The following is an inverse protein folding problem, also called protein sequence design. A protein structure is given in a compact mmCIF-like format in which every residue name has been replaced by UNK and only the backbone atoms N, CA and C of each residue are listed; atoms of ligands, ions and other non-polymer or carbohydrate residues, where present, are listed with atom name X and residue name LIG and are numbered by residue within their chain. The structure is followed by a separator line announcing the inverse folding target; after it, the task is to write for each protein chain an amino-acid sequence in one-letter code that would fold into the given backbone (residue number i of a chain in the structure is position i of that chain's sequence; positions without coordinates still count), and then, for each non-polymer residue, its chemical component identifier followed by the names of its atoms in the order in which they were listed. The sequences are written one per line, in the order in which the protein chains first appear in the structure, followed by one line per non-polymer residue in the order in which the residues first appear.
data_IF_905309956550
#
_entry.id   IF_905309956550
#
_cell.length_a   1.000
_cell.length_b   1.000
_cell.length_c   1.000
_cell.angle_alpha   90.00
_cell.angle_beta   90.00
_cell.angle_gamma   90.00
#
_symmetry.space_group_name_H-M   'P 1'
#
loop_
_entity.id
_entity.type
_entity.pdbx_description
1 polymer ?
#
# COMPACT_ATOMS: atom_id res chain seq x y z
N UNK A 1 -42.59 -17.22 -54.52
CA UNK A 1 -42.91 -17.51 -53.40
C UNK A 1 -42.16 -18.10 -53.10
N UNK A 2 -40.68 -18.41 -52.64
CA UNK A 2 -39.87 -19.07 -51.97
C UNK A 2 -39.62 -19.07 -49.85
N UNK A 3 -39.97 -20.45 -49.59
CA UNK A 3 -40.35 -20.29 -48.12
C UNK A 3 -38.57 -20.09 -47.63
N UNK A 4 -37.97 -19.79 -46.85
CA UNK A 4 -36.71 -19.73 -46.00
C UNK A 4 -37.35 -20.41 -44.08
N UNK A 5 -37.03 -21.11 -44.50
CA UNK A 5 -36.68 -22.18 -43.08
C UNK A 5 -35.64 -21.59 -42.33
N UNK A 6 -36.09 -21.31 -41.24
CA UNK A 6 -34.94 -20.88 -40.33
C UNK A 6 -34.23 -22.04 -39.46
N UNK A 7 -32.57 -22.48 -39.75
CA UNK A 7 -32.27 -23.72 -39.02
C UNK A 7 -31.92 -22.79 -37.60
N UNK A 8 -32.02 -23.01 -36.28
CA UNK A 8 -31.79 -23.18 -34.96
C UNK A 8 -30.57 -23.93 -34.72
N UNK A 9 -29.16 -23.51 -34.76
CA UNK A 9 -28.11 -24.28 -33.58
C UNK A 9 -28.21 -23.45 -32.23
N UNK A 10 -29.00 -24.46 -31.75
CA UNK A 10 -28.36 -24.63 -30.51
C UNK A 10 -27.28 -25.41 -30.06
N UNK A 11 -26.12 -24.09 -29.59
CA UNK A 11 -24.77 -25.20 -29.34
C UNK A 11 -24.66 -25.43 -28.04
N UNK A 12 -24.87 -26.43 -27.03
CA UNK A 12 -24.70 -26.93 -25.81
C UNK A 12 -23.12 -26.47 -25.29
N UNK A 13 -23.04 -25.37 -24.67
CA UNK A 13 -21.51 -24.81 -23.81
C UNK A 13 -21.85 -25.97 -22.55
N UNK A 14 -21.28 -26.56 -22.35
CA UNK A 14 -20.76 -27.70 -21.33
C UNK A 14 -19.51 -27.16 -20.24
N UNK A 15 -20.03 -26.23 -19.60
CA UNK A 15 -19.79 -25.13 -18.23
C UNK A 15 -18.56 -26.07 -17.91
N UNK A 16 -17.60 -26.82 -17.72
CA UNK A 16 -16.66 -27.42 -16.58
C UNK A 16 -15.98 -26.08 -15.90
N UNK A 17 -16.71 -26.34 -14.65
CA UNK A 17 -16.81 -25.51 -13.54
C UNK A 17 -15.46 -26.19 -13.01
N UNK A 18 -14.55 -25.24 -13.11
CA UNK A 18 -13.04 -25.81 -12.18
C UNK A 18 -13.64 -24.60 -10.94
N UNK A 19 -13.74 -25.63 -9.97
CA UNK A 19 -13.58 -25.08 -8.58
C UNK A 19 -12.01 -24.63 -8.37
N UNK A 20 -11.64 -23.44 -8.39
CA UNK A 20 -9.91 -22.85 -7.49
C UNK A 20 -10.41 -22.51 -6.28
N UNK A 21 -10.32 -23.51 -5.48
CA UNK A 21 -9.83 -22.72 -4.05
C UNK A 21 -9.24 -22.18 -3.93
N UNK A 22 -9.16 -20.81 -3.26
CA UNK A 22 -8.48 -19.85 -2.41
C UNK A 22 -7.67 -20.80 -2.01
N UNK A 23 -6.05 -21.07 -2.77
CA UNK A 23 -4.85 -21.40 -1.60
C UNK A 23 -4.36 -20.14 -0.75
N UNK A 24 -5.23 -20.17 0.40
CA UNK A 24 -4.47 -19.06 1.55
C UNK A 24 -3.30 -19.73 1.72
N UNK A 25 -2.24 -19.32 1.16
CA UNK A 25 -0.67 -19.42 1.83
C UNK A 25 -0.35 -18.81 3.07
N UNK A 26 -1.40 -18.88 3.79
CA UNK A 26 -0.65 -19.11 5.34
C UNK A 26 0.08 -19.62 5.34
N UNK A 27 1.18 -18.58 5.52
CA UNK A 27 2.85 -18.84 6.31
C UNK A 27 1.95 -19.69 7.96
N UNK A 28 2.13 -20.63 8.62
CA UNK A 28 1.71 -20.71 9.77
C UNK A 28 3.15 -21.12 10.03
N UNK A 29 3.63 -19.62 10.00
CA UNK A 29 4.83 -20.00 11.11
C UNK A 29 4.60 -21.08 12.55
N UNK A 30 5.21 -22.26 12.61
CA UNK A 30 5.08 -22.56 13.83
C UNK A 30 5.43 -21.20 15.27
N UNK A 31 4.59 -21.30 16.14
CA UNK A 31 4.51 -20.46 17.11
C UNK A 31 5.97 -20.37 17.91
N UNK A 32 6.67 -22.09 17.69
CA UNK A 32 7.93 -22.21 18.31
C UNK A 32 9.18 -21.67 17.56
N UNK A 33 8.66 -21.70 16.04
CA UNK A 33 9.73 -20.85 15.18
C UNK A 33 10.24 -18.89 15.55
N UNK A 34 9.14 -18.40 16.15
CA UNK A 34 8.55 -17.16 16.22
C UNK A 34 9.42 -16.69 17.46
N UNK A 35 9.52 -17.36 18.61
CA UNK A 35 10.46 -17.12 19.85
C UNK A 35 11.58 -17.45 19.82
N UNK A 36 12.02 -18.56 18.84
CA UNK A 36 13.16 -19.21 18.76
C UNK A 36 14.40 -17.86 18.00
N UNK A 37 13.52 -17.50 16.66
CA UNK A 37 14.38 -16.39 16.18
C UNK A 37 14.26 -15.31 16.52
N UNK A 38 13.52 -14.93 17.79
CA UNK A 38 13.65 -13.72 18.49
C UNK A 38 14.34 -13.45 19.49
N UNK A 39 14.82 -15.19 20.15
CA UNK A 39 15.76 -15.02 20.80
C UNK A 39 17.27 -15.07 20.63
N UNK A 40 17.50 -15.36 19.20
CA UNK A 40 18.66 -15.91 18.66
C UNK A 40 19.11 -13.80 18.01
N UNK A 41 17.91 -12.94 17.39
CA UNK A 41 18.48 -12.35 16.88
C UNK A 41 19.01 -11.18 18.36
N UNK A 42 18.17 -11.26 19.83
CA UNK A 42 18.06 -10.50 20.41
C UNK A 42 19.71 -10.99 21.24
N UNK A 43 20.15 -12.31 20.82
CA UNK A 43 21.59 -12.86 21.43
C UNK A 43 22.40 -12.16 20.09
N UNK A 44 21.88 -12.25 18.90
CA UNK A 44 23.01 -11.37 18.36
C UNK A 44 23.55 -10.16 18.45
N UNK A 45 22.80 -9.38 18.89
CA UNK A 45 22.72 -7.83 18.92
C UNK A 45 23.55 -8.00 20.19
N UNK A 46 22.92 -8.76 21.62
CA UNK A 46 23.91 -8.44 22.36
C UNK A 46 25.11 -8.97 22.59
N UNK A 47 25.85 -9.75 21.95
CA UNK A 47 27.02 -10.29 21.68
C UNK A 47 28.32 -9.25 21.48
N UNK A 48 29.22 -9.44 22.14
CA UNK A 48 30.30 -8.14 21.55
C UNK A 48 30.80 -8.78 20.89
N UNK A 49 30.62 -9.15 20.20
CA UNK A 49 31.52 -9.96 18.92
C UNK A 49 30.69 -9.20 17.26
N UNK A 50 31.35 -10.07 16.45
CA UNK A 50 31.02 -9.67 14.84
C UNK A 50 29.39 -10.11 15.05
N UNK A 51 29.15 -9.02 15.21
CA UNK A 51 27.18 -8.74 14.66
C UNK A 51 26.86 -9.22 13.36
N UNK A 52 27.65 -8.85 12.09
CA UNK A 52 27.53 -8.95 10.96
C UNK A 52 27.35 -10.67 10.67
N UNK A 53 28.07 -11.28 11.27
CA UNK A 53 28.55 -12.73 11.30
C UNK A 53 27.25 -13.19 11.49
N UNK A 54 26.69 -12.92 13.07
CA UNK A 54 25.61 -13.49 13.58
C UNK A 54 24.61 -13.45 12.90
N UNK A 55 24.48 -12.05 12.84
CA UNK A 55 23.06 -11.97 11.53
C UNK A 55 22.82 -12.63 10.39
N UNK A 56 23.79 -12.42 9.46
CA UNK A 56 23.88 -13.45 8.63
C UNK A 56 23.42 -14.72 8.53
N UNK A 57 23.95 -15.27 9.67
CA UNK A 57 23.91 -16.91 9.78
C UNK A 57 22.38 -17.02 10.72
N UNK A 58 21.88 -16.25 10.97
CA UNK A 58 19.93 -16.15 11.66
C UNK A 58 19.73 -15.97 10.16
N UNK A 59 20.04 -14.63 9.37
CA UNK A 59 19.45 -14.37 8.10
C UNK A 59 19.40 -15.34 6.63
N UNK A 60 19.88 -16.33 7.12
CA UNK A 60 20.43 -18.09 6.18
C UNK A 60 19.52 -19.04 6.66
N UNK A 61 18.98 -19.17 7.87
CA UNK A 61 18.00 -19.94 8.39
C UNK A 61 16.58 -19.35 8.21
N UNK A 62 16.45 -18.14 8.54
CA UNK A 62 15.09 -17.63 8.65
C UNK A 62 14.21 -16.59 7.25
N UNK A 63 15.34 -16.50 6.13
CA UNK A 63 15.63 -15.25 5.48
C UNK A 63 15.24 -14.21 6.28
N UNK A 64 15.91 -13.08 5.12
CA UNK A 64 16.30 -11.42 5.21
C UNK A 64 15.14 -10.28 5.99
N UNK A 65 13.74 -10.93 5.42
CA UNK A 65 12.39 -10.21 5.83
C UNK A 65 12.18 -10.22 6.92
N UNK A 66 12.00 -11.68 7.44
CA UNK A 66 11.61 -11.76 9.19
C UNK A 66 12.80 -11.61 9.63
N UNK A 67 13.49 -11.61 9.49
CA UNK A 67 15.04 -11.31 10.44
C UNK A 67 15.12 -9.70 10.68
N UNK A 68 14.57 -8.86 9.27
CA UNK A 68 14.39 -7.17 9.12
C UNK A 68 13.40 -6.89 10.43
N UNK A 69 12.50 -7.80 10.76
CA UNK A 69 11.08 -7.29 11.59
C UNK A 69 11.86 -7.18 12.83
N UNK A 70 11.95 -8.67 13.23
CA UNK A 70 12.82 -8.57 14.55
C UNK A 70 13.87 -7.51 14.86
N UNK A 71 14.38 -7.41 14.00
CA UNK A 71 15.53 -6.05 14.58
C UNK A 71 14.70 -5.24 14.83
N UNK A 72 14.18 -4.89 14.04
CA UNK A 72 13.07 -3.47 13.96
C UNK A 72 12.33 -3.63 15.31
N UNK A 73 12.11 -4.21 15.45
CA UNK A 73 11.29 -4.48 16.86
C UNK A 73 12.14 -4.46 18.20
N UNK A 74 13.08 -4.67 17.76
CA UNK A 74 14.20 -4.63 18.76
C UNK A 74 14.89 -3.55 18.73
N UNK A 75 15.20 -2.31 17.58
CA UNK A 75 15.08 -1.05 17.58
C UNK A 75 14.32 -0.43 18.77
N UNK A 76 13.11 -0.92 18.12
CA UNK A 76 11.87 0.62 18.35
C UNK A 76 11.41 -0.10 20.07
N UNK A 77 12.30 -1.18 20.64
CA UNK A 77 12.21 -1.23 22.08
C UNK A 77 13.08 -1.67 23.18
N UNK A 78 14.33 -1.07 22.17
CA UNK A 78 16.08 -1.09 23.37
C UNK A 78 15.36 -0.06 24.50
N UNK A 79 16.14 -0.85 25.44
CA UNK A 79 16.08 -0.23 26.88
C UNK A 79 17.09 0.83 27.05
N UNK A 80 18.26 0.56 26.26
CA UNK A 80 19.50 1.69 26.31
C UNK A 80 19.50 1.92 25.01
N UNK A 81 20.59 3.28 24.42
CA UNK A 81 21.10 3.70 23.68
C UNK A 81 22.13 2.75 23.08
N UNK A 82 22.99 2.54 24.00
CA UNK A 82 23.76 1.24 23.18
C UNK A 82 23.09 -0.27 22.65
N UNK A 83 21.68 -0.55 23.20
CA UNK A 83 21.02 -1.85 22.47
C UNK A 83 20.61 -1.23 21.21
N UNK A 84 20.13 0.24 21.22
CA UNK A 84 19.83 0.41 20.16
C UNK A 84 20.78 0.82 19.47
N UNK A 85 22.12 0.78 18.96
CA UNK A 85 23.30 0.91 18.37
C UNK A 85 23.45 -0.26 17.57
N UNK A 86 23.54 -1.03 19.04
CA UNK A 86 23.69 -2.72 18.03
C UNK A 86 22.53 -2.82 17.36
N UNK A 87 21.00 -2.96 17.89
CA UNK A 87 20.31 -3.14 16.83
C UNK A 87 20.29 -2.51 15.58
N UNK A 88 20.60 -1.51 15.20
CA UNK A 88 20.98 -0.52 13.79
C UNK A 88 22.30 -1.26 13.36
N UNK A 89 23.53 -1.65 13.86
CA UNK A 89 24.27 -2.10 13.14
C UNK A 89 23.82 -3.86 12.81
N UNK A 90 23.35 -4.28 13.61
CA UNK A 90 22.60 -5.31 12.88
C UNK A 90 21.42 -5.02 11.71
N UNK A 91 21.12 -4.25 11.92
CA UNK A 91 19.78 -4.06 10.29
C UNK A 91 20.57 -3.44 9.18
N UNK A 92 21.83 -2.63 9.47
CA UNK A 92 23.02 -2.31 8.55
C UNK A 92 23.51 -3.35 8.09
N UNK A 93 24.13 -4.51 8.84
CA UNK A 93 24.61 -5.89 8.07
C UNK A 93 23.56 -6.38 6.92
N UNK A 94 22.56 -6.20 7.53
CA UNK A 94 21.12 -7.16 6.78
C UNK A 94 21.41 -6.72 4.93
N UNK A 95 22.21 -6.02 5.07
CA UNK A 95 22.22 -5.33 3.51
C UNK A 95 21.24 -4.93 2.50
N UNK A 96 20.05 -5.21 3.00
CA UNK A 96 18.79 -5.37 2.35
C UNK A 96 18.66 -4.13 1.44
N UNK A 97 18.30 -4.00 -0.28
CA UNK A 97 18.12 -2.97 -0.97
C UNK A 97 16.94 -2.55 -0.57
N UNK A 98 16.65 -1.39 -1.38
CA UNK A 98 15.23 -0.68 -0.89
C UNK A 98 13.86 -1.47 -1.30
N UNK A 99 13.92 -2.65 -2.62
CA UNK A 99 12.72 -3.37 -2.09
C UNK A 99 12.43 -4.35 -1.20
N UNK A 100 13.68 -4.99 -0.88
CA UNK A 100 13.67 -5.59 0.37
C UNK A 100 13.52 -5.08 1.92
N UNK A 101 13.85 -4.21 1.90
CA UNK A 101 13.38 -3.14 3.18
C UNK A 101 11.80 -2.92 3.27
N UNK A 102 11.34 -2.43 2.13
CA UNK A 102 9.56 -2.29 1.83
C UNK A 102 9.16 -3.72 2.15
N UNK A 103 9.03 -4.75 1.39
CA UNK A 103 8.79 -5.66 1.81
C UNK A 103 8.85 -6.27 3.01
N UNK A 104 10.24 -6.32 3.66
CA UNK A 104 10.28 -7.10 5.13
C UNK A 104 9.28 -5.82 6.30
N UNK A 105 8.88 -4.72 6.08
CA UNK A 105 8.15 -3.76 6.26
C UNK A 105 6.68 -3.79 6.29
N UNK A 106 5.71 -4.30 5.30
CA UNK A 106 4.50 -4.42 4.86
C UNK A 106 4.00 -4.63 6.31
N UNK A 107 4.06 -6.09 6.63
CA UNK A 107 3.46 -6.54 7.86
C UNK A 107 3.26 -6.36 9.22
N UNK A 108 4.39 -5.05 9.20
CA UNK A 108 4.23 -4.18 9.99
C UNK A 108 4.27 -2.71 10.65
N UNK A 109 3.71 -2.81 9.12
CA UNK A 109 3.42 -0.75 8.84
C UNK A 109 2.38 0.03 9.88
N UNK A 110 1.31 -1.10 10.04
CA UNK A 110 0.41 -0.54 11.17
C UNK A 110 -0.58 -1.52 12.24
N UNK A 111 -0.54 -2.50 12.00
CA UNK A 111 -0.45 -3.94 12.81
C UNK A 111 0.30 -4.04 13.82
N UNK A 112 1.60 -3.69 14.38
CA UNK A 112 2.77 -3.41 15.17
C UNK A 112 2.47 -2.53 16.40
N UNK A 113 2.67 -2.68 17.52
CA UNK A 113 2.61 -1.67 18.60
C UNK A 113 3.18 -0.73 17.74
N UNK A 114 2.85 0.55 18.61
CA UNK A 114 2.71 2.13 17.95
C UNK A 114 4.07 2.35 17.55
N UNK A 115 5.34 2.09 18.15
CA UNK A 115 6.79 2.68 17.79
C UNK A 115 7.13 1.92 16.98
N UNK A 116 7.14 0.09 16.90
CA UNK A 116 7.74 -0.43 16.26
C UNK A 116 7.05 -0.05 14.23
N UNK A 117 5.82 0.32 14.71
CA UNK A 117 4.64 0.45 13.09
C UNK A 117 5.39 1.77 12.90
N UNK A 118 5.39 2.89 13.79
CA UNK A 118 6.14 4.14 13.19
C UNK A 118 7.49 3.98 12.87
N UNK A 119 8.39 3.65 13.02
CA UNK A 119 9.83 2.99 12.87
C UNK A 119 9.82 2.46 11.32
N UNK A 120 8.67 1.31 11.35
CA UNK A 120 8.58 0.46 10.24
C UNK A 120 8.38 1.48 9.00
N UNK A 121 7.30 2.79 9.11
CA UNK A 121 7.03 3.32 8.03
C UNK A 121 8.17 4.31 7.68
N UNK A 122 8.84 4.66 8.60
CA UNK A 122 10.02 5.70 8.44
C UNK A 122 11.03 4.88 7.76
N UNK A 123 11.43 3.45 7.71
CA UNK A 123 12.00 3.53 7.15
C UNK A 123 11.93 2.62 5.46
N UNK A 124 10.06 2.47 5.24
CA UNK A 124 9.90 1.96 4.10
C UNK A 124 10.24 3.78 3.53
N UNK A 125 9.62 4.60 3.81
CA UNK A 125 9.76 6.33 4.09
C UNK A 125 11.29 6.62 3.81
N UNK A 126 12.30 5.95 4.32
CA UNK A 126 13.11 6.12 3.99
C UNK A 126 13.90 5.91 1.97
N UNK A 127 13.02 4.73 1.51
CA UNK A 127 13.36 4.36 0.53
C UNK A 127 12.57 5.34 -1.12
N UNK A 128 11.72 5.97 -0.09
CA UNK A 128 11.22 6.98 -1.25
C UNK A 128 11.53 7.72 -1.57
N UNK A 129 13.07 8.90 -3.12
CA UNK A 129 13.02 9.78 -3.08
C UNK A 129 12.00 11.31 -2.79
N UNK A 130 12.54 11.52 -1.43
CA UNK A 130 11.56 12.76 -1.01
C UNK A 130 12.33 13.92 -1.26
N UNK A 131 12.45 14.90 -2.24
CA UNK A 131 12.92 15.90 -2.90
C UNK A 131 11.54 16.98 -2.11
N UNK A 132 12.36 18.57 -1.97
CA UNK A 132 11.43 19.42 -1.00
C UNK A 132 10.87 19.82 -2.41
N UNK A 133 10.74 19.63 -3.12
CA UNK A 133 10.47 20.08 -4.66
C UNK A 133 9.66 19.36 -5.19
N UNK A 134 9.41 17.96 -4.93
CA UNK A 134 8.93 16.64 -5.46
C UNK A 134 8.03 15.88 -4.84
N UNK A 135 6.80 15.34 -4.82
CA UNK A 135 6.22 14.33 -4.20
C UNK A 135 6.84 13.13 -3.89
N UNK A 136 6.55 12.31 -3.13
CA UNK A 136 7.19 11.12 -3.06
C UNK A 136 7.63 10.03 -4.52
N UNK A 137 8.43 9.59 -4.73
CA UNK A 137 8.71 8.55 -5.50
C UNK A 137 8.25 7.17 -5.42
N UNK A 138 7.09 6.56 -5.79
CA UNK A 138 6.55 5.28 -5.48
C UNK A 138 7.17 3.96 -6.05
N UNK A 139 8.23 4.49 -7.39
CA UNK A 139 8.91 3.25 -8.09
C UNK A 139 9.15 1.77 -7.57
N UNK A 140 9.77 2.35 -6.26
CA UNK A 140 10.20 0.75 -5.24
C UNK A 140 8.56 -0.07 -4.80
N UNK A 141 7.55 0.92 -4.80
CA UNK A 141 6.06 0.21 -4.18
C UNK A 141 5.30 -0.31 -5.83
N UNK A 142 5.60 0.50 -6.25
CA UNK A 142 5.18 0.11 -8.21
C UNK A 142 5.49 -1.22 -8.61
N UNK A 143 6.96 -1.50 -8.44
CA UNK A 143 7.31 -2.88 -8.69
C UNK A 143 6.80 -3.49 -7.47
N UNK A 144 6.12 -3.71 -6.88
CA UNK A 144 5.61 -4.57 -5.48
C UNK A 144 4.87 -4.83 -5.72
N UNK A 145 3.95 -3.97 -5.88
CA UNK A 145 1.96 -3.89 -6.66
C UNK A 145 2.21 -4.61 -7.90
N UNK A 146 2.91 -4.01 -8.71
CA UNK A 146 2.37 -4.96 -10.30
C UNK A 146 3.17 -6.58 -10.12
N UNK A 147 4.15 -6.56 -9.56
CA UNK A 147 4.24 -8.26 -9.51
C UNK A 147 3.22 -9.15 -8.67
N UNK A 148 2.50 -8.48 -7.51
CA UNK A 148 1.22 -8.97 -7.25
C UNK A 148 0.12 -8.97 -7.87
N UNK A 149 0.00 -7.95 -8.51
CA UNK A 149 -0.90 -7.70 -9.65
C UNK A 149 -0.96 -8.71 -10.87
N UNK A 150 0.44 -8.76 -11.43
CA UNK A 150 0.41 -9.85 -12.38
C UNK A 150 0.30 -11.39 -11.89
N UNK A 151 0.68 -11.65 -10.80
CA UNK A 151 0.46 -13.11 -10.09
C UNK A 151 -0.89 -13.35 -9.70
N UNK A 152 -1.70 -12.16 -9.83
CA UNK A 152 -3.12 -12.73 -9.15
C UNK A 152 -3.37 -12.49 -7.34
N UNK A 153 -1.82 -11.93 -6.82
CA UNK A 153 -2.44 -11.97 -5.63
C UNK A 153 -2.84 -10.56 -4.62
N UNK A 154 -4.07 -10.49 -3.68
CA UNK A 154 -4.30 -9.81 -3.05
C UNK A 154 -3.00 -8.63 -2.85
N UNK A 155 -3.39 -7.23 -3.07
CA UNK A 155 -2.10 -6.32 -2.70
C UNK A 155 -1.94 -6.06 -1.64
N UNK A 156 -0.83 -5.61 -1.11
CA UNK A 156 -0.53 -5.29 0.49
C UNK A 156 -1.42 -4.51 1.19
N UNK A 157 -2.38 -4.41 1.90
CA UNK A 157 -2.98 -3.53 2.07
C UNK A 157 -2.56 -2.21 2.65
N UNK A 158 -1.65 -2.73 3.95
CA UNK A 158 -0.45 -1.66 4.59
C UNK A 158 0.00 -1.13 4.04
N UNK A 159 0.48 -1.69 2.53
CA UNK A 159 1.44 -0.53 1.40
C UNK A 159 0.75 0.43 0.90
N UNK A 160 -0.79 0.00 0.52
CA UNK A 160 -1.44 0.65 -0.71
C UNK A 160 -1.93 2.10 0.35
N UNK A 161 -2.64 1.54 1.83
CA UNK A 161 -2.25 2.83 2.85
C UNK A 161 -1.27 3.59 3.09
N UNK A 162 -0.18 3.22 2.85
CA UNK A 162 0.80 3.77 3.59
C UNK A 162 1.50 5.13 2.30
N UNK A 163 0.93 4.41 0.99
CA UNK A 163 0.90 5.48 -0.09
C UNK A 163 -0.02 6.53 -0.26
N UNK A 164 -1.44 6.34 -0.17
CA UNK A 164 -2.35 7.35 0.25
C UNK A 164 -2.90 8.08 0.81
N UNK A 165 -1.96 7.90 2.49
CA UNK A 165 -2.03 8.74 3.38
C UNK A 165 -0.68 9.74 3.63
N UNK A 166 0.32 9.10 2.63
CA UNK A 166 1.42 10.04 2.24
C UNK A 166 0.60 11.38 0.96
N UNK A 167 0.34 10.53 -0.11
CA UNK A 167 0.26 11.39 -1.41
C UNK A 167 -0.89 10.88 -2.07
N UNK A 168 -2.12 11.03 -2.20
CA UNK A 168 -3.41 10.17 -2.60
C UNK A 168 -3.03 10.68 -3.98
N UNK A 169 -2.50 11.77 -4.48
CA UNK A 169 -2.64 11.65 -6.33
C UNK A 169 -1.01 11.01 -6.72
N UNK A 170 -0.30 10.82 -6.06
CA UNK A 170 0.77 10.17 -6.75
C UNK A 170 0.32 8.44 -6.37
N UNK A 171 -0.27 8.34 -4.94
CA UNK A 171 -1.18 6.65 -4.91
C UNK A 171 -1.14 6.38 -6.34
N UNK A 172 -2.38 7.22 -6.18
CA UNK A 172 -3.57 6.97 -7.46
C UNK A 172 -3.24 6.60 -8.51
N UNK A 173 -1.92 7.36 -9.17
CA UNK A 173 -0.90 7.43 -10.85
C UNK A 173 -0.31 6.01 -10.67
N UNK A 174 0.14 5.42 -8.79
CA UNK A 174 1.18 4.56 -9.17
C UNK A 174 0.27 3.29 -9.07
N UNK A 175 -0.81 3.33 -8.62
CA UNK A 175 -1.97 2.38 -8.81
C UNK A 175 -2.53 1.90 -10.36
N UNK A 176 -2.79 2.72 -10.90
CA UNK A 176 -3.08 3.06 -12.47
C UNK A 176 -2.15 2.19 -13.22
N UNK A 177 -0.82 2.59 -12.72
CA UNK A 177 0.38 1.86 -14.10
C UNK A 177 0.81 0.05 -12.92
N UNK A 178 0.48 0.42 -12.01
CA UNK A 178 0.55 -1.67 -11.26
C UNK A 178 -0.87 -2.15 -12.23
N UNK A 179 -1.88 -1.42 -11.94
CA UNK A 179 -2.82 -2.66 -12.89
C UNK A 179 -2.69 -2.39 -14.25
N UNK A 180 -1.67 -1.75 -14.87
CA UNK A 180 -1.79 -1.63 -16.04
C UNK A 180 -3.51 -1.14 -17.25
N UNK A 181 -3.57 -0.15 -16.79
CA UNK A 181 -5.09 0.33 -17.23
C UNK A 181 -4.49 0.87 -19.24
N UNK A 182 -5.14 0.35 -19.74
CA UNK A 182 -4.79 0.50 -21.20
C UNK A 182 -5.98 1.23 -21.95
N UNK A 183 -7.10 1.48 -21.10
CA UNK A 183 -8.69 1.78 -21.84
C UNK A 183 -8.24 3.25 -21.90
N UNK A 184 -7.81 3.76 -23.42
CA UNK A 184 -8.10 5.55 -23.34
C UNK A 184 -8.97 6.55 -22.10
N UNK A 185 -10.28 6.10 -22.24
CA UNK A 185 -11.47 6.77 -21.99
C UNK A 185 -11.27 6.36 -20.38
N UNK A 186 -11.07 5.09 -19.86
CA UNK A 186 -10.53 5.31 -18.10
C UNK A 186 -9.31 5.95 -17.78
N UNK A 187 -8.43 5.96 -18.23
CA UNK A 187 -7.19 7.01 -18.11
C UNK A 187 -7.55 8.09 -18.39
N UNK A 188 -8.25 8.56 -18.99
CA UNK A 188 -8.59 9.93 -19.08
C UNK A 188 -9.32 10.44 -18.06
N UNK A 189 -9.94 9.39 -17.54
CA UNK A 189 -10.95 9.93 -16.28
C UNK A 189 -10.23 10.43 -15.27
N UNK A 190 -9.38 8.93 -14.68
CA UNK A 190 -8.38 8.89 -13.77
C UNK A 190 -7.46 10.62 -13.80
N UNK A 191 -6.45 10.61 -15.08
CA UNK A 191 -5.68 11.97 -15.25
C UNK A 191 -6.30 12.94 -14.87
N UNK A 192 -7.29 13.34 -15.80
CA UNK A 192 -8.20 14.71 -15.53
C UNK A 192 -8.39 14.64 -14.26
N UNK A 193 -9.31 13.62 -12.79
CA UNK A 193 -9.37 14.02 -11.86
C UNK A 193 -8.37 14.49 -11.07
N UNK A 194 -7.33 13.17 -11.34
CA UNK A 194 -5.86 13.85 -10.49
C UNK A 194 -5.84 15.24 -10.57
N UNK A 195 -4.92 15.74 -11.78
CA UNK A 195 -5.13 16.74 -11.94
C UNK A 195 -5.96 17.88 -11.61
N UNK A 196 -6.89 17.58 -11.76
CA UNK A 196 -8.12 18.85 -10.83
C UNK A 196 -7.68 19.02 -9.62
N UNK A 197 -7.58 17.41 -8.80
CA UNK A 197 -7.43 17.55 -7.20
C UNK A 197 -6.36 18.37 -6.81
N UNK A 198 -5.18 18.01 -8.05
CA UNK A 198 -3.73 18.71 -7.33
C UNK A 198 -3.79 20.24 -8.12
N UNK A 199 -4.40 20.59 -9.07
CA UNK A 199 -4.53 22.14 -8.96
C UNK A 199 -5.39 22.95 -8.12
N UNK A 200 -6.48 22.42 -7.32
CA UNK A 200 -7.27 22.86 -6.36
C UNK A 200 -5.89 23.09 -5.26
N UNK A 201 -5.12 21.76 -4.22
CA UNK A 201 -4.34 21.48 -3.67
C UNK A 201 -3.04 22.54 -3.72
N UNK A 202 -2.75 22.58 -4.84
CA UNK A 202 -1.63 23.23 -5.31
C UNK A 202 -1.75 25.00 -5.15
N UNK A 203 -2.99 25.42 -5.42
CA UNK A 203 -3.57 26.75 -5.04
C UNK A 203 -3.94 27.22 -3.65
N UNK A 204 -4.54 26.10 -3.02
CA UNK A 204 -4.49 25.99 -1.67
C UNK A 204 -2.98 25.96 -0.91
N UNK A 205 -1.48 25.33 -0.75
CA UNK A 205 -0.26 25.34 -0.77
C UNK A 205 0.30 26.83 -0.98
N UNK A 206 -0.10 27.31 -1.89
CA UNK A 206 0.66 28.50 -2.98
C UNK A 206 -0.26 29.75 -2.65
N UNK A 207 -1.77 30.01 -1.46
CA UNK A 207 -2.29 31.20 -1.38
C UNK A 207 -3.11 31.62 -2.29
N UNK A 208 -3.02 30.83 -3.66
CA UNK A 208 -3.96 31.57 -4.51
C UNK A 208 -5.61 31.77 -4.34
N UNK A 209 -5.98 30.32 -3.29
CA UNK A 209 -6.87 29.80 -3.12
C UNK A 209 -7.17 29.58 -1.53
N UNK A 210 -8.00 30.20 -0.60
CA UNK A 210 -8.24 29.86 0.42
C UNK A 210 -8.52 28.50 0.80
N UNK A 211 -7.86 27.64 1.78
CA UNK A 211 -7.63 26.06 2.20
C UNK A 211 -9.08 25.84 2.64
N UNK A 212 -10.09 26.64 2.47
CA UNK A 212 -11.76 26.13 3.04
C UNK A 212 -12.51 25.79 1.25
N UNK A 213 -12.18 26.58 0.53
CA UNK A 213 -12.45 26.75 -0.61
C UNK A 213 -12.40 26.07 -1.93
N UNK A 214 -13.28 25.03 -1.77
CA UNK A 214 -12.61 23.59 -3.25
C UNK A 214 -13.08 24.51 -4.15
N UNK A 215 -12.37 24.11 -5.34
CA UNK A 215 -13.25 24.27 -6.78
C UNK A 215 -14.21 23.30 -7.34
N UNK A 216 -14.85 23.62 -7.68
CA UNK A 216 -16.06 22.84 -8.24
C UNK A 216 -15.81 21.78 -9.55
N UNK A 217 -14.99 21.93 -9.90
CA UNK A 217 -14.24 21.05 -11.06
C UNK A 217 -13.79 19.82 -10.19
N UNK A 218 -12.47 20.14 -9.04
CA UNK A 218 -12.11 19.07 -8.45
C UNK A 218 -13.46 18.21 -7.61
N UNK A 219 -14.04 18.58 -7.18
CA UNK A 219 -15.16 18.14 -6.40
C UNK A 219 -16.44 17.41 -7.51
N UNK A 220 -16.63 17.71 -9.30
CA UNK A 220 -17.37 17.14 -10.01
C UNK A 220 -16.14 15.82 -9.97
N UNK A 221 -15.18 16.38 -10.62
CA UNK A 221 -14.10 14.99 -10.63
C UNK A 221 -14.43 13.50 -9.65
N UNK A 222 -13.88 14.40 -8.33
CA UNK A 222 -14.05 13.22 -7.14
C UNK A 222 -15.37 12.41 -7.11
N UNK A 223 -16.80 12.96 -7.38
CA UNK A 223 -18.13 12.55 -7.78
C UNK A 223 -17.88 11.35 -8.83
N UNK A 224 -17.34 11.81 -9.78
CA UNK A 224 -17.16 10.60 -11.06
C UNK A 224 -15.98 9.47 -10.33
N UNK A 225 -14.72 9.74 -9.77
CA UNK A 225 -14.41 8.96 -9.40
C UNK A 225 -15.13 8.20 -8.11
N UNK A 226 -16.05 8.50 -7.42
CA UNK A 226 -16.35 7.76 -6.38
C UNK A 226 -17.09 6.32 -6.98
N UNK A 227 -17.43 6.91 -8.00
CA UNK A 227 -18.39 6.09 -8.86
C UNK A 227 -17.65 4.74 -9.73
N UNK A 228 -16.70 5.02 -9.65
CA UNK A 228 -15.30 4.20 -10.47
C UNK A 228 -15.48 2.49 -10.41
N UNK A 229 -15.15 1.30 -11.13
CA UNK A 229 -15.63 0.46 -10.80
C UNK A 229 -13.90 -0.40 -10.08
N UNK A 230 -12.34 0.70 -10.26
CA UNK A 230 -12.13 0.12 -9.37
C UNK A 230 -11.51 0.77 -8.16
N UNK A 231 -11.65 0.00 -7.35
CA UNK A 231 -11.67 0.30 -5.82
C UNK A 231 -11.00 1.50 -5.17
N UNK A 232 -9.70 1.01 -5.62
CA UNK A 232 -8.39 2.02 -5.53
C UNK A 232 -8.76 3.51 -6.04
N UNK A 233 -9.28 3.27 -7.11
CA UNK A 233 -9.86 4.88 -7.67
C UNK A 233 -10.60 5.48 -6.48
N UNK A 234 -11.94 4.52 -6.23
CA UNK A 234 -12.73 5.04 -5.32
C UNK A 234 -12.13 5.33 -3.92
N UNK A 235 -10.60 4.69 -3.48
CA UNK A 235 -9.99 4.52 -1.74
C UNK A 235 -9.26 6.65 -2.19
N UNK A 236 -8.91 7.01 -3.24
CA UNK A 236 -8.20 8.02 -3.64
C UNK A 236 -9.36 9.05 -3.51
N UNK A 237 -10.55 8.85 -3.35
CA UNK A 237 -11.46 9.80 -3.15
C UNK A 237 -11.91 9.80 -1.71
N UNK A 238 -12.23 8.87 -0.93
CA UNK A 238 -12.39 8.69 0.17
C UNK A 238 -10.84 9.42 1.04
N UNK A 239 -9.62 8.98 0.63
CA UNK A 239 -8.46 9.60 1.44
C UNK A 239 -8.32 11.05 0.99
N UNK A 240 -8.28 11.84 0.07
CA UNK A 240 -8.33 13.03 -0.32
C UNK A 240 -9.31 13.92 0.33
N UNK A 241 -10.73 13.64 0.73
CA UNK A 241 -11.57 13.83 1.44
C UNK A 241 -11.20 14.20 2.96
N UNK A 242 -10.59 12.99 3.63
CA UNK A 242 -10.13 12.49 4.47
C UNK A 242 -9.31 14.14 4.54
N UNK A 243 -8.02 13.73 4.06
CA UNK A 243 -7.13 15.47 4.05
C UNK A 243 -7.08 16.61 3.74
N UNK A 244 -8.62 16.82 2.81
CA UNK A 244 -9.38 18.01 2.77
C UNK A 244 -10.24 18.72 2.88
N UNK A 245 -10.52 18.99 4.20
CA UNK A 245 -12.24 19.27 4.14
C UNK A 245 -12.81 19.88 3.49
N UNK A 246 -11.96 20.90 2.85
CA UNK A 246 -12.99 21.59 2.19
C UNK A 246 -13.49 20.81 0.71
N UNK A 247 -13.28 19.20 0.30
CA UNK A 247 -13.14 18.84 -0.49
C UNK A 247 -14.27 17.94 -0.39
N UNK A 248 -14.78 17.75 0.92
CA UNK A 248 -15.94 16.45 0.96
C UNK A 248 -17.04 17.21 0.88
N UNK A 249 -18.10 15.93 -0.05
CA UNK A 249 -19.25 16.14 0.01
C UNK A 249 -20.15 15.15 0.41
N UNK A 250 -20.75 15.50 1.66
CA UNK A 250 -21.44 14.76 2.03
C UNK A 250 -22.31 13.38 1.63
N UNK A 251 -23.13 13.61 0.14
CA UNK A 251 -23.65 12.53 -0.09
C UNK A 251 -22.49 11.23 -0.57
N UNK A 252 -21.67 11.70 -1.12
CA UNK A 252 -20.20 11.07 -1.62
C UNK A 252 -19.63 10.39 -0.30
N UNK A 253 -19.57 10.76 0.78
CA UNK A 253 -18.71 10.26 1.69
C UNK A 253 -20.25 9.19 2.47
N UNK A 254 -20.86 9.34 2.16
CA UNK A 254 -22.20 8.39 2.69
C UNK A 254 -22.29 7.41 1.79
N UNK A 255 -21.87 7.29 0.53
CA UNK A 255 -21.59 6.09 -0.15
C UNK A 255 -20.32 5.32 -0.50
N UNK A 256 -19.35 5.97 0.32
CA UNK A 256 -18.51 5.71 0.50
C UNK A 256 -18.62 4.44 1.99
N UNK A 257 -18.97 4.98 2.40
CA UNK A 257 -19.37 4.40 3.72
C UNK A 257 -19.72 3.01 3.80
N UNK A 258 -20.48 2.80 2.64
CA UNK A 258 -21.08 1.64 1.90
C UNK A 258 -20.84 0.76 1.11
N UNK A 259 -19.32 1.05 0.55
CA UNK A 259 -18.44 0.54 -0.58
C UNK A 259 -18.38 -1.11 -0.44
N UNK A 260 -18.12 -1.43 -1.25
CA UNK A 260 -18.21 -3.16 -1.57
C UNK A 260 -16.30 -3.33 -0.75
N UNK A 261 -15.56 -2.56 -1.29
CA UNK A 261 -14.13 -2.95 -0.85
C UNK A 261 -13.86 -2.54 1.24
N UNK A 262 -13.93 -3.02 1.81
CA UNK A 262 -13.14 -2.47 3.36
C UNK A 262 -12.34 -1.94 3.01
N UNK A 263 -11.31 -1.32 2.71
CA UNK A 263 -10.29 -0.17 2.59
C UNK A 263 -11.32 0.79 2.10
N UNK A 264 -11.74 0.83 0.93
CA UNK A 264 -12.81 2.03 0.99
C UNK A 264 -13.48 2.96 2.37
N UNK A 265 -14.56 1.53 2.60
CA UNK A 265 -15.47 2.06 3.64
C UNK A 265 -14.25 2.42 5.07
N UNK A 266 -13.36 1.91 5.45
CA UNK A 266 -12.92 2.13 6.83
C UNK A 266 -11.63 3.93 6.35
N UNK A 267 -11.54 4.05 4.88
CA UNK A 267 -10.64 5.27 4.82
C UNK A 267 -12.01 6.36 5.45
N UNK A 268 -13.44 6.30 4.61
CA UNK A 268 -14.66 6.88 4.46
C UNK A 268 -15.44 7.47 5.70
N UNK A 269 -14.54 6.25 6.44
CA UNK A 269 -15.32 6.26 8.21
C UNK A 269 -14.52 7.35 8.84
N UNK A 270 -13.20 7.00 8.70
CA UNK A 270 -12.72 8.40 9.69
C UNK A 270 -12.32 9.88 8.93
N UNK A 271 -13.36 10.11 8.15
CA UNK A 271 -13.81 11.16 7.96
C UNK A 271 -14.80 12.11 8.43
N UNK A 272 -14.42 13.12 9.33
CA UNK A 272 -15.10 13.73 10.50
C UNK A 272 -15.89 14.87 10.02
#
# INVERSE_FOLDING_TARGET
MRNLTTTKFVAAILGVAVLVAPIAIAQTESPASGSQLRDRVSAAIQTMGDISTEIQAVTKEFGADVVAREVVFAIAHAATERDRAAARAAFAALKLDARQKVVAMIPILYDAGDKTARLARSIAQETEDRSASRGPDFTTYRAILEDDTREDRPLPENLVRLMYESDPGVALLTMMRAHQVRDPAELRVILWAERAVDENLWRWRHGFLPNTTAMPEAQAQLRILADHEAWWARYFVAETMRQSPALREPAVIEALKRDDNAMVRAAAERID
#
